data_IF_569630368965
#
_entry.id   IF_569630368965
#
_cell.length_a   1.000
_cell.length_b   1.000
_cell.length_c   1.000
_cell.angle_alpha   90.00
_cell.angle_beta   90.00
_cell.angle_gamma   90.00
#
_symmetry.space_group_name_H-M   'P 1'
#
loop_
_entity.id
_entity.type
_entity.pdbx_description
1 polymer ?
#
# COMPACT_ATOMS: atom_id res chain seq x y z
N UNK A 1 13.15 18.59 -5.79
CA UNK A 1 12.60 17.42 -6.66
C UNK A 1 11.65 15.99 -5.67
N UNK A 2 11.62 16.60 -4.23
CA UNK A 2 11.64 14.98 -3.28
C UNK A 2 10.24 14.43 -3.65
N UNK A 3 9.16 15.06 -3.62
CA UNK A 3 7.82 14.93 -3.47
C UNK A 3 7.55 14.05 -4.42
N UNK A 4 7.98 13.38 -5.87
CA UNK A 4 7.66 12.34 -7.02
C UNK A 4 8.32 11.02 -6.65
N UNK A 5 10.00 11.22 -5.45
CA UNK A 5 9.97 10.39 -5.24
C UNK A 5 9.38 9.56 -3.90
N UNK A 6 9.07 10.30 -3.12
CA UNK A 6 8.25 10.30 -1.98
C UNK A 6 6.91 9.30 -2.28
N UNK A 7 6.39 9.79 -3.15
CA UNK A 7 5.05 9.35 -4.12
C UNK A 7 5.31 7.68 -4.52
N UNK A 8 6.42 7.88 -5.46
CA UNK A 8 6.84 6.73 -5.93
C UNK A 8 7.65 5.82 -4.56
N UNK A 9 8.10 5.74 -3.81
CA UNK A 9 8.40 5.38 -2.71
C UNK A 9 7.19 4.05 -1.76
N UNK A 10 5.99 5.21 -1.62
CA UNK A 10 5.04 5.27 -1.32
C UNK A 10 3.95 3.48 -2.38
N UNK A 11 3.78 3.99 -3.54
CA UNK A 11 3.77 3.22 -4.51
C UNK A 11 4.26 1.92 -4.73
N UNK A 12 5.39 1.91 -4.48
CA UNK A 12 6.35 0.76 -4.73
C UNK A 12 6.17 -0.34 -3.36
N UNK A 13 6.26 0.15 -2.06
CA UNK A 13 5.69 0.06 -0.62
C UNK A 13 4.10 -1.03 -0.88
N UNK A 14 3.11 -0.40 -1.25
CA UNK A 14 2.22 -0.92 -1.58
C UNK A 14 2.26 -1.88 -2.16
N UNK A 15 2.77 -1.71 -3.30
CA UNK A 15 3.09 -2.59 -4.29
C UNK A 15 3.46 -3.94 -3.73
N UNK A 16 4.77 -3.90 -3.21
CA UNK A 16 5.56 -5.40 -2.59
C UNK A 16 4.22 -5.92 -1.37
N UNK A 17 3.45 -5.15 -0.51
CA UNK A 17 2.50 -5.40 0.37
C UNK A 17 1.56 -6.15 -0.54
N UNK A 18 0.96 -5.81 -1.20
CA UNK A 18 0.05 -5.95 -2.48
C UNK A 18 0.47 -7.89 -3.15
N UNK A 19 1.69 -7.86 -3.40
CA UNK A 19 1.99 -9.02 -3.96
C UNK A 19 2.29 -10.33 -3.11
N UNK A 20 3.14 -9.87 -1.82
CA UNK A 20 3.29 -10.66 -0.86
C UNK A 20 1.76 -11.20 -0.02
N UNK A 21 0.74 -10.25 -0.24
CA UNK A 21 -0.82 -10.58 0.65
C UNK A 21 -1.61 -11.83 -0.75
N UNK A 22 -1.09 -11.22 -2.17
CA UNK A 22 -1.50 -12.32 -3.26
C UNK A 22 -0.56 -13.70 -3.18
N UNK A 23 0.61 -13.65 -3.00
CA UNK A 23 1.22 -15.05 -2.59
C UNK A 23 0.89 -15.74 -1.35
N UNK A 24 0.59 -14.75 -0.43
CA UNK A 24 -0.15 -15.81 0.87
C UNK A 24 -1.60 -15.86 1.15
N UNK A 25 -2.15 -15.44 0.26
CA UNK A 25 -3.95 -15.70 -0.36
C UNK A 25 -3.64 -16.92 -1.18
N UNK A 26 -2.83 -17.06 -2.22
CA UNK A 26 -2.94 -17.73 -3.55
C UNK A 26 -1.73 -19.38 -3.42
N UNK A 27 -1.02 -19.42 -1.94
CA UNK A 27 -0.37 -20.19 -1.47
C UNK A 27 -0.71 -21.03 -0.89
N UNK A 28 -1.65 -22.40 -0.53
CA UNK A 28 -2.28 -22.55 0.13
C UNK A 28 -1.60 -23.32 1.30
N UNK A 29 0.04 -24.05 1.09
CA UNK A 29 0.85 -24.19 2.31
C UNK A 29 1.15 -23.19 3.50
N UNK A 30 0.67 -22.15 3.57
CA UNK A 30 0.86 -21.14 4.71
C UNK A 30 -0.14 -21.39 5.53
N UNK A 31 -0.98 -22.13 5.52
CA UNK A 31 -1.64 -22.73 6.58
C UNK A 31 -2.26 -22.33 7.45
N UNK A 32 -2.53 -20.62 7.53
CA UNK A 32 -3.22 -20.24 8.74
C UNK A 32 -3.81 -19.09 8.24
N UNK A 33 -5.72 -19.77 8.24
CA UNK A 33 -6.58 -19.17 7.90
C UNK A 33 -6.73 -17.98 8.52
N UNK A 34 -6.65 -16.66 8.39
CA UNK A 34 -6.87 -15.53 9.11
C UNK A 34 -6.03 -14.12 9.05
N UNK A 35 -5.01 -14.56 8.49
CA UNK A 35 -3.78 -13.87 8.28
C UNK A 35 -4.06 -12.90 6.75
N UNK A 36 -4.45 -13.44 5.37
CA UNK A 36 -4.62 -12.89 4.63
C UNK A 36 -5.60 -11.43 4.64
N UNK A 37 -6.37 -11.13 6.06
CA UNK A 37 -7.42 -10.00 6.22
C UNK A 37 -6.42 -8.45 7.01
N UNK A 38 -4.91 -9.38 7.45
CA UNK A 38 -4.39 -8.76 8.05
C UNK A 38 -3.25 -8.50 7.33
N UNK A 39 -3.10 -9.07 6.37
CA UNK A 39 -2.06 -8.52 4.93
C UNK A 39 -2.63 -7.59 3.95
N UNK A 40 -3.70 -7.72 3.45
CA UNK A 40 -4.60 -6.89 2.94
C UNK A 40 -5.01 -5.97 3.26
N UNK A 41 -5.57 -6.26 4.46
CA UNK A 41 -5.36 -4.63 5.55
C UNK A 41 -4.09 -3.48 5.48
N UNK A 42 -3.08 -4.63 5.58
CA UNK A 42 -1.95 -3.30 5.61
C UNK A 42 -1.57 -2.68 3.96
N UNK A 43 -2.18 -3.43 3.06
CA UNK A 43 -2.07 -2.63 1.58
C UNK A 43 -2.88 -1.87 1.92
N UNK A 44 -4.29 -2.10 2.33
CA UNK A 44 -5.30 -0.97 1.76
C UNK A 44 -4.95 0.09 3.32
N UNK A 45 -4.80 0.33 3.90
CA UNK A 45 -3.59 1.29 4.96
C UNK A 45 -2.56 1.87 4.50
N UNK A 46 -1.74 1.42 3.27
CA UNK A 46 -0.86 1.69 2.85
C UNK A 46 -1.42 3.03 1.38
N UNK A 47 -2.31 1.67 0.94
CA UNK A 47 -2.93 2.72 -0.42
C UNK A 47 -3.27 4.12 -0.16
N UNK A 48 -4.19 3.91 1.41
CA UNK A 48 -5.39 5.27 1.99
C UNK A 48 -4.25 6.39 2.08
N UNK A 49 -3.13 5.95 2.70
CA UNK A 49 -2.11 6.86 3.13
C UNK A 49 -1.39 7.37 2.03
N UNK A 50 -1.19 6.78 0.65
CA UNK A 50 -0.77 7.14 -0.55
C UNK A 50 -2.11 8.36 -1.24
N UNK A 51 -3.15 7.87 -0.66
CA UNK A 51 -4.19 8.86 -1.22
C UNK A 51 -4.43 9.94 -0.88
N UNK A 52 -4.27 10.19 0.49
CA UNK A 52 -4.21 11.26 1.23
C UNK A 52 -3.14 11.94 1.01
N UNK A 53 -1.55 11.47 1.10
CA UNK A 53 -0.46 11.78 0.83
C UNK A 53 -0.52 13.03 -0.63
N UNK A 54 -1.29 12.12 -1.41
CA UNK A 54 -1.51 12.65 -3.34
C UNK A 54 -2.59 13.87 -3.24
N UNK A 55 -3.56 14.01 -2.22
CA UNK A 55 -4.45 14.89 -1.78
C UNK A 55 -3.95 16.04 -1.17
N UNK A 56 -2.85 15.86 -0.13
CA UNK A 56 -2.66 16.78 0.86
C UNK A 56 -1.54 17.49 -0.23
N UNK A 57 -0.76 16.89 -1.29
CA UNK A 57 0.16 17.33 -1.91
C UNK A 57 -0.61 18.43 -2.89
N UNK A 58 -1.73 17.91 -3.73
CA UNK A 58 -2.42 18.81 -4.47
C UNK A 58 -3.33 19.98 -3.80
N UNK A 59 -3.54 19.84 -2.92
CA UNK A 59 -4.50 20.94 -1.94
C UNK A 59 -3.38 22.01 -1.94
N UNK A 60 -1.92 21.80 -1.45
CA UNK A 60 -1.15 22.56 -1.04
C UNK A 60 -0.23 23.33 -2.65
N UNK A 61 -1.04 22.98 -3.51
CA UNK A 61 0.01 23.38 -4.69
C UNK A 61 -1.01 24.59 -5.29
N UNK A 62 -2.53 24.44 -4.83
CA UNK A 62 -3.59 24.95 -5.43
C UNK A 62 -3.69 26.89 -4.57
N UNK A 63 -3.23 26.42 -3.30
CA UNK A 63 -3.35 27.61 -2.27
C UNK A 63 -2.36 28.52 -2.87
#
# INVERSE_FOLDING_TARGET
MKMTEELWLVVAIAAVWAALAAVYALVPSLGMPGYVRVWGGGAALFLLLAAVLAAAGWTARRG
#
